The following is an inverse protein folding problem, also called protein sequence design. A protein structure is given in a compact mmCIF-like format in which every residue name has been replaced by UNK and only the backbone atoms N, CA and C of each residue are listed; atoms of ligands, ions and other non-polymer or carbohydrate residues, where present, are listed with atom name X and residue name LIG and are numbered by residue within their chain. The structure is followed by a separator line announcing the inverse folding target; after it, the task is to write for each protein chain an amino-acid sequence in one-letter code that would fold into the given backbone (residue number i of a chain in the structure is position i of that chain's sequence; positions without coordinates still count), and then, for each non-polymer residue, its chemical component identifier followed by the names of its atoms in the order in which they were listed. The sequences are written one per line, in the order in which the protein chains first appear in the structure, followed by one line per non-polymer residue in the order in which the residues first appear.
data_IF_462812584736
#
_entry.id   IF_462812584736
#
_cell.length_a   1.000
_cell.length_b   1.000
_cell.length_c   1.000
_cell.angle_alpha   90.00
_cell.angle_beta   90.00
_cell.angle_gamma   90.00
#
_symmetry.space_group_name_H-M   'P 1'
#
loop_
_entity.id
_entity.type
_entity.pdbx_description
1 polymer ?
#
# COMPACT_ATOMS: atom_id res chain seq x y z
N UNK A 1 -3.99 39.90 -23.71
CA UNK A 1 -3.39 38.71 -23.08
C UNK A 1 -3.65 37.82 -23.94
N UNK A 2 -4.61 37.23 -24.01
CA UNK A 2 -5.19 36.10 -25.17
C UNK A 2 -4.48 36.88 -26.85
N UNK A 3 -4.69 38.09 -27.14
CA UNK A 3 -3.91 38.44 -28.24
C UNK A 3 -2.51 38.60 -28.31
N UNK A 4 -1.89 38.91 -27.47
CA UNK A 4 -0.40 38.85 -27.39
C UNK A 4 0.14 36.87 -27.92
N UNK A 5 -0.61 36.49 -27.04
CA UNK A 5 -0.18 34.92 -27.37
C UNK A 5 -0.51 34.10 -28.42
N UNK A 6 -1.58 34.59 -29.29
CA UNK A 6 -1.68 34.02 -30.58
C UNK A 6 -0.68 35.38 -31.24
N UNK A 7 -0.32 36.59 -31.36
CA UNK A 7 0.80 36.87 -32.10
C UNK A 7 1.99 36.41 -31.61
N UNK A 8 2.07 35.75 -30.95
CA UNK A 8 3.16 35.38 -30.55
C UNK A 8 3.20 34.09 -31.18
N UNK A 9 2.26 33.18 -31.03
CA UNK A 9 2.31 31.91 -32.18
C UNK A 9 2.14 31.69 -33.73
N UNK A 10 1.97 33.24 -34.36
CA UNK A 10 1.91 33.32 -35.79
C UNK A 10 3.15 34.09 -35.98
N UNK A 11 4.05 34.57 -35.03
CA UNK A 11 5.50 35.28 -35.20
C UNK A 11 6.08 34.01 -35.42
N UNK A 12 6.01 33.00 -34.24
CA UNK A 12 6.83 31.72 -34.32
C UNK A 12 6.38 30.35 -35.41
N UNK A 13 5.32 30.76 -36.20
CA UNK A 13 4.95 29.95 -37.40
C UNK A 13 4.40 28.88 -36.23
N UNK A 14 3.80 28.71 -35.32
CA UNK A 14 3.03 27.57 -34.30
C UNK A 14 1.92 27.73 -35.09
N UNK A 15 1.03 26.36 -35.04
CA UNK A 15 -0.34 26.29 -35.65
C UNK A 15 -1.11 25.93 -33.59
N UNK A 16 -2.22 26.85 -33.69
CA UNK A 16 -3.14 26.42 -32.60
C UNK A 16 -4.58 26.37 -33.10
N UNK A 17 -4.84 24.60 -32.96
CA UNK A 17 -6.16 23.86 -33.30
C UNK A 17 -7.64 24.87 -32.32
N UNK A 18 -8.06 25.30 -32.92
CA UNK A 18 -9.21 25.86 -32.03
C UNK A 18 -10.03 24.92 -31.43
N UNK A 19 -10.60 23.78 -32.09
CA UNK A 19 -11.08 22.55 -31.42
C UNK A 19 -10.79 21.79 -30.40
N UNK A 20 -9.29 22.36 -30.35
CA UNK A 20 -8.82 21.68 -28.85
C UNK A 20 -8.35 22.54 -27.97
N UNK A 21 -8.77 23.97 -27.97
CA UNK A 21 -8.75 24.75 -27.03
C UNK A 21 -9.71 24.64 -26.59
N UNK A 22 -9.99 24.55 -24.51
CA UNK A 22 -10.95 25.09 -23.85
C UNK A 22 -10.84 25.86 -22.88
N UNK A 23 -11.87 27.06 -23.70
CA UNK A 23 -12.12 28.48 -22.96
C UNK A 23 -13.17 28.50 -22.27
N UNK A 24 -12.95 29.79 -21.07
CA UNK A 24 -14.12 29.71 -20.05
C UNK A 24 -14.47 28.83 -19.10
N UNK A 25 -13.84 27.50 -19.08
CA UNK A 25 -13.99 26.53 -18.14
C UNK A 25 -13.33 27.23 -17.07
N UNK A 26 -14.32 26.55 -16.05
CA UNK A 26 -13.93 26.63 -14.48
C UNK A 26 -12.55 25.68 -14.31
N UNK A 27 -13.06 24.42 -14.85
CA UNK A 27 -11.71 23.35 -14.18
C UNK A 27 -11.33 22.25 -15.65
N UNK A 28 -10.19 22.24 -16.06
CA UNK A 28 -9.86 21.99 -17.50
C UNK A 28 -8.75 20.24 -16.95
N UNK A 29 -8.72 19.42 -17.80
CA UNK A 29 -8.07 18.50 -17.40
C UNK A 29 -6.89 18.55 -18.41
N UNK A 30 -5.29 18.51 -17.58
CA UNK A 30 -4.14 18.23 -18.99
C UNK A 30 -3.40 17.56 -18.16
N UNK A 31 -2.28 17.20 -18.98
CA UNK A 31 -1.62 16.31 -18.37
C UNK A 31 -1.98 14.67 -17.10
N UNK A 32 -3.11 14.40 -16.98
CA UNK A 32 -3.50 13.98 -16.30
C UNK A 32 -4.20 14.38 -15.01
N UNK A 33 -3.93 15.95 -14.77
CA UNK A 33 -4.66 16.18 -13.28
C UNK A 33 -5.51 17.39 -14.33
N UNK A 34 -6.49 17.71 -12.78
CA UNK A 34 -7.27 18.67 -13.17
C UNK A 34 -7.17 20.32 -12.47
N UNK A 35 -7.30 20.85 -13.41
CA UNK A 35 -6.50 22.27 -13.00
C UNK A 35 -8.19 23.26 -12.98
N UNK A 36 -7.93 24.13 -11.96
CA UNK A 36 -8.88 24.87 -11.70
C UNK A 36 -8.55 26.60 -11.44
N UNK A 37 -9.24 27.33 -10.75
CA UNK A 37 -8.49 28.69 -10.42
C UNK A 37 -8.58 28.52 -9.45
N UNK A 38 -8.78 27.60 -8.59
CA UNK A 38 -8.00 27.54 -7.42
C UNK A 38 -6.56 26.74 -7.20
N UNK A 39 -6.14 26.62 -8.57
CA UNK A 39 -4.86 26.10 -9.02
C UNK A 39 -5.16 24.41 -9.52
N UNK A 40 -4.21 23.49 -8.71
CA UNK A 40 -4.14 21.99 -8.93
C UNK A 40 -5.32 21.23 -8.19
N UNK A 41 -6.27 20.81 -9.06
CA UNK A 41 -7.24 20.10 -8.18
C UNK A 41 -6.77 18.58 -7.76
N UNK A 42 -7.42 17.90 -7.07
CA UNK A 42 -7.56 16.63 -6.62
C UNK A 42 -8.39 15.92 -7.57
N UNK A 43 -7.69 14.96 -8.56
CA UNK A 43 -8.35 13.82 -9.41
C UNK A 43 -9.35 13.39 -8.49
N UNK A 44 -10.77 12.98 -8.95
CA UNK A 44 -11.60 12.23 -8.49
C UNK A 44 -11.17 10.68 -8.62
N UNK A 45 -10.70 10.50 -9.65
CA UNK A 45 -9.87 9.42 -9.42
C UNK A 45 -9.13 8.61 -8.82
N UNK A 46 -8.19 9.62 -8.10
CA UNK A 46 -7.16 9.59 -7.33
C UNK A 46 -7.66 9.41 -6.03
N UNK A 47 -9.16 9.94 -5.72
CA UNK A 47 -9.90 9.62 -4.23
C UNK A 47 -10.42 8.28 -4.52
N UNK A 48 -10.54 7.77 -5.09
CA UNK A 48 -11.58 6.67 -5.21
C UNK A 48 -10.24 5.46 -5.15
N UNK A 49 -9.26 5.62 -5.72
CA UNK A 49 -7.94 4.76 -5.83
C UNK A 49 -7.34 4.67 -3.83
N UNK A 50 -7.95 5.23 -3.18
CA UNK A 50 -7.20 5.73 -1.87
C UNK A 50 -8.59 4.78 -1.01
N UNK A 51 -9.93 4.85 -1.62
CA UNK A 51 -10.23 4.06 -0.42
C UNK A 51 -10.51 2.45 -0.93
N UNK A 52 -10.24 2.37 -1.79
CA UNK A 52 -9.97 0.69 -2.05
C UNK A 52 -8.23 0.03 -1.96
N UNK A 53 -7.66 1.06 -1.26
CA UNK A 53 -6.07 0.54 -1.14
C UNK A 53 -5.96 -0.42 -0.13
N UNK A 54 -5.03 -1.59 -0.15
CA UNK A 54 -4.74 -2.40 0.74
C UNK A 54 -3.68 -1.64 1.81
N UNK A 55 -3.34 -1.55 3.34
CA UNK A 55 -2.55 -1.06 3.86
C UNK A 55 -1.25 -0.03 3.54
N UNK A 56 -1.09 0.87 3.42
CA UNK A 56 -0.61 1.92 3.08
C UNK A 56 0.90 1.31 2.55
N UNK A 57 1.40 0.73 1.10
CA UNK A 57 2.65 0.63 1.11
C UNK A 57 3.07 0.69 -0.69
N UNK A 58 2.13 1.15 -1.15
CA UNK A 58 2.15 1.71 -2.69
C UNK A 58 1.15 2.99 -2.96
N UNK A 59 1.23 4.46 -2.06
CA UNK A 59 0.61 5.59 -2.58
C UNK A 59 1.75 6.30 -3.14
N UNK A 60 0.88 6.10 -4.44
CA UNK A 60 1.15 7.22 -6.08
C UNK A 60 0.43 8.14 -5.66
N UNK A 61 -0.58 8.09 -4.51
CA UNK A 61 -1.58 9.12 -4.54
C UNK A 61 -0.30 10.62 -4.04
N UNK A 62 -0.53 11.70 -4.56
CA UNK A 62 0.11 12.74 -4.33
C UNK A 62 -0.44 13.34 -2.78
N UNK A 63 0.31 12.91 -1.77
CA UNK A 63 -0.11 13.66 -0.58
C UNK A 63 0.02 14.91 -0.18
N UNK A 64 -0.14 15.93 -1.23
CA UNK A 64 -0.34 17.17 -1.80
C UNK A 64 -1.73 17.51 -1.69
N UNK A 65 -2.48 16.59 -1.71
CA UNK A 65 -4.23 16.87 -1.96
C UNK A 65 -4.40 16.56 -0.57
N UNK A 66 -4.16 15.72 0.22
CA UNK A 66 -4.65 15.16 1.45
C UNK A 66 -3.81 16.38 2.61
N UNK A 67 -4.97 17.10 3.09
CA UNK A 67 -4.46 17.67 4.46
C UNK A 67 -4.56 16.42 5.58
N UNK A 68 -3.39 16.51 6.36
CA UNK A 68 -2.96 15.75 7.48
C UNK A 68 -2.49 14.13 6.97
N UNK A 69 -2.46 13.69 5.37
CA UNK A 69 -1.93 12.84 5.09
C UNK A 69 -0.54 12.44 6.35
N UNK A 70 0.20 13.00 6.27
CA UNK A 70 2.02 12.64 7.53
C UNK A 70 1.27 12.40 8.49
N UNK A 71 0.18 12.15 9.03
CA UNK A 71 -0.38 12.39 10.52
C UNK A 71 -1.50 10.87 10.07
N UNK A 72 -2.16 11.27 9.29
CA UNK A 72 -2.57 9.56 8.94
C UNK A 72 -2.02 8.62 8.19
N UNK A 73 -0.57 8.89 7.33
CA UNK A 73 0.76 7.73 7.82
C UNK A 73 0.89 7.48 8.90
N UNK A 74 1.68 8.45 9.46
CA UNK A 74 1.92 7.97 11.10
C UNK A 74 1.48 6.96 11.72
N UNK A 75 -0.04 6.98 11.90
CA UNK A 75 -0.94 6.40 12.47
C UNK A 75 -1.32 5.05 12.14
N UNK A 76 -0.99 4.83 10.81
CA UNK A 76 -1.31 3.23 9.82
C UNK A 76 0.14 2.99 10.06
N UNK A 77 1.33 3.52 10.09
CA UNK A 77 2.87 3.40 10.37
C UNK A 77 3.07 2.80 11.72
N UNK A 78 2.54 3.21 12.79
CA UNK A 78 2.46 2.72 14.24
C UNK A 78 1.70 2.04 14.39
N UNK A 79 0.60 1.87 13.87
CA UNK A 79 -0.21 0.66 14.14
C UNK A 79 0.05 -0.81 13.07
N UNK A 80 0.74 -0.50 12.17
CA UNK A 80 1.74 -2.04 12.07
C UNK A 80 2.52 -2.17 12.44
N UNK A 81 3.75 -1.01 13.21
CA UNK A 81 4.68 -1.56 14.02
C UNK A 81 4.17 -2.59 15.19
N UNK A 82 3.01 -2.25 15.89
CA UNK A 82 1.63 -2.83 16.92
C UNK A 82 1.54 -4.36 16.69
N UNK A 83 0.97 -4.39 15.45
CA UNK A 83 0.38 -5.58 14.56
C UNK A 83 1.28 -6.35 14.37
N UNK A 84 2.60 -6.22 13.76
CA UNK A 84 3.95 -6.86 13.24
C UNK A 84 4.61 -7.79 14.48
N UNK A 85 4.34 -6.74 16.12
CA UNK A 85 5.16 -7.10 17.22
C UNK A 85 4.15 -7.95 18.09
N UNK A 86 2.76 -7.81 17.60
CA UNK A 86 1.97 -8.76 18.40
C UNK A 86 2.17 -10.09 17.41
N UNK A 87 2.26 -9.87 15.63
CA UNK A 87 2.34 -11.52 15.48
C UNK A 87 3.41 -12.20 15.68
N UNK A 88 4.85 -11.36 15.88
CA UNK A 88 5.81 -11.75 15.83
C UNK A 88 5.38 -12.56 17.59
N UNK A 89 5.35 -11.75 18.60
CA UNK A 89 4.81 -12.91 20.05
C UNK A 89 4.40 -14.19 19.92
N UNK A 90 3.03 -13.66 19.28
CA UNK A 90 2.28 -14.96 19.00
C UNK A 90 2.94 -15.92 18.38
N UNK A 91 4.07 -15.85 17.06
CA UNK A 91 4.56 -16.93 16.64
C UNK A 91 6.17 -17.32 17.47
N UNK A 92 6.21 -16.43 18.58
CA UNK A 92 6.92 -17.13 19.61
C UNK A 92 6.65 -17.85 20.92
N UNK A 93 5.28 -17.33 21.18
CA UNK A 93 4.63 -18.29 22.20
C UNK A 93 3.73 -19.61 21.25
N UNK A 94 3.55 -20.21 20.12
CA UNK A 94 3.89 -20.65 19.26
C UNK A 94 4.74 -21.89 18.93
N UNK A 95 6.13 -21.31 19.01
CA UNK A 95 7.39 -22.04 18.57
C UNK A 95 7.88 -23.18 20.09
N UNK A 96 7.26 -21.65 21.18
CA UNK A 96 7.52 -22.41 23.02
C UNK A 96 6.76 -23.20 22.89
N UNK A 97 5.35 -23.32 22.87
CA UNK A 97 4.25 -24.39 22.61
C UNK A 97 4.67 -25.74 22.14
N UNK A 98 5.19 -25.17 20.80
CA UNK A 98 5.61 -26.32 19.85
C UNK A 98 6.46 -27.15 20.38
N UNK A 99 7.39 -26.76 20.91
CA UNK A 99 8.87 -27.46 21.80
C UNK A 99 8.51 -28.14 23.25
N UNK A 100 7.39 -27.63 23.79
CA UNK A 100 7.33 -28.11 25.07
C UNK A 100 5.93 -28.65 25.11
N UNK A 101 5.79 -30.10 24.06
CA UNK A 101 4.89 -30.63 23.70
C UNK A 101 5.52 -32.24 24.62
N UNK A 102 4.93 -32.61 25.18
CA UNK A 102 5.56 -33.85 25.76
C UNK A 102 5.22 -35.21 26.20
N UNK A 103 5.02 -35.68 24.17
CA UNK A 103 4.47 -37.22 24.32
C UNK A 103 5.01 -37.16 22.64
N UNK A 104 6.42 -37.30 23.06
CA UNK A 104 7.34 -38.29 22.07
C UNK A 104 8.69 -39.03 22.58
N UNK A 105 8.92 -38.78 24.03
CA UNK A 105 9.85 -39.12 24.56
C UNK A 105 9.52 -40.31 25.66
N UNK A 106 10.10 -41.36 25.75
CA UNK A 106 10.16 -42.02 27.00
C UNK A 106 9.17 -43.02 27.33
N UNK A 107 8.94 -44.09 25.92
CA UNK A 107 8.03 -45.39 25.84
C UNK A 107 9.18 -46.31 25.64
N UNK A 108 10.74 -46.45 25.68
CA UNK A 108 11.10 -47.81 25.16
C UNK A 108 10.21 -48.70 26.34
N UNK A 109 9.83 -50.17 25.53
CA UNK A 109 9.47 -50.87 26.81
C UNK A 109 10.60 -51.38 27.35
N UNK A 110 10.54 -52.06 28.34
CA UNK A 110 11.27 -52.87 29.02
C UNK A 110 11.80 -53.95 28.38
N UNK A 111 12.93 -54.18 28.12
CA UNK A 111 13.16 -55.58 27.33
C UNK A 111 13.23 -57.20 28.23
N UNK A 112 12.02 -57.99 27.49
CA UNK A 112 11.59 -58.99 27.77
C UNK A 112 12.20 -59.91 27.48
N UNK A 113 13.41 -60.46 28.82
CA UNK A 113 13.90 -61.51 28.53
C UNK A 113 13.59 -62.49 28.98
N UNK A 114 13.48 -63.14 27.65
CA UNK A 114 13.51 -64.39 27.03
C UNK A 114 14.48 -65.31 27.60
N UNK A 115 14.34 -65.88 28.81
CA UNK A 115 15.03 -66.90 28.65
C UNK A 115 14.30 -68.16 28.49
N UNK A 116 15.26 -69.01 27.46
CA UNK A 116 15.38 -70.01 26.61
C UNK A 116 14.94 -71.20 28.20
N UNK A 117 14.38 -72.43 27.12
CA UNK A 117 15.37 -73.69 27.25
C UNK A 117 15.12 -74.46 26.21
N UNK A 118 16.28 -75.08 25.92
CA UNK A 118 16.52 -76.17 25.09
C UNK A 118 15.26 -77.23 24.63
N UNK A 119 15.58 -77.97 23.59
CA UNK A 119 15.82 -79.31 23.51
C UNK A 119 14.20 -80.27 23.67
N UNK A 120 13.59 -80.67 23.10
CA UNK A 120 13.83 -82.22 22.79
C UNK A 120 13.06 -82.50 20.75
#
# INVERSE_FOLDING_TARGET
MVEDRLEACDKWNLSISVAKILWAMDKVGYLGHRVSIGGLEANPKDLKSLTDLPFPGSLRVPGRFIEDYAIYASVLYELREVEFAELEKRSDLRKIMDQNDPIARDHDPPELQLAGPLDE
#
